data_IF_602418868146
#
_entry.id   IF_602418868146
#
_cell.length_a   1.000
_cell.length_b   1.000
_cell.length_c   1.000
_cell.angle_alpha   90.00
_cell.angle_beta   90.00
_cell.angle_gamma   90.00
#
_symmetry.space_group_name_H-M   'P 1'
#
loop_
_entity.id
_entity.type
_entity.pdbx_description
1 polymer ?
#
# COMPACT_ATOMS: atom_id res chain seq x y z
N UNK A 1 -9.52 -12.60 0.95
CA UNK A 1 -8.88 -11.87 0.45
C UNK A 1 -7.42 -13.18 -0.44
N UNK A 2 -6.97 -12.70 -1.66
CA UNK A 2 -6.42 -13.99 -1.99
C UNK A 2 -4.98 -13.04 -2.19
N UNK A 3 -3.73 -13.89 -1.58
CA UNK A 3 -2.30 -13.47 -2.13
C UNK A 3 -1.27 -14.45 -3.40
N UNK A 4 -2.21 -14.29 -4.11
CA UNK A 4 -2.22 -15.47 -5.71
C UNK A 4 -0.93 -14.94 -6.20
N UNK A 5 -0.13 -13.54 -6.36
CA UNK A 5 0.63 -13.09 -7.66
C UNK A 5 1.42 -11.64 -6.67
N UNK A 6 2.16 -11.43 -7.67
CA UNK A 6 2.58 -9.84 -7.77
C UNK A 6 3.23 -9.74 -5.88
N UNK A 7 3.49 -8.69 -5.26
CA UNK A 7 4.22 -8.40 -3.79
C UNK A 7 3.02 -9.15 -3.29
N UNK A 8 1.78 -8.97 -2.98
CA UNK A 8 0.72 -10.46 -2.42
C UNK A 8 1.44 -11.26 -2.06
N UNK A 9 1.80 -12.19 -3.59
CA UNK A 9 2.55 -13.42 -3.25
C UNK A 9 4.06 -13.86 -2.92
N UNK A 10 4.62 -12.44 -2.85
CA UNK A 10 5.96 -12.32 -2.40
C UNK A 10 5.93 -12.76 -0.70
N UNK A 11 5.44 -11.19 -0.01
CA UNK A 11 4.79 -11.40 1.22
C UNK A 11 4.31 -12.85 1.09
N UNK A 12 3.21 -13.49 0.98
CA UNK A 12 2.94 -14.80 1.27
C UNK A 12 4.30 -15.83 1.12
N UNK A 13 5.13 -15.74 0.16
CA UNK A 13 6.11 -16.56 0.25
C UNK A 13 7.73 -16.46 1.45
N UNK A 14 7.81 -15.46 1.93
CA UNK A 14 8.31 -15.16 2.65
C UNK A 14 8.02 -15.32 4.31
N UNK A 15 7.01 -15.04 4.72
CA UNK A 15 6.25 -14.58 5.77
C UNK A 15 5.76 -15.40 5.79
N UNK A 16 5.24 -16.60 5.19
CA UNK A 16 3.86 -17.53 5.49
C UNK A 16 2.49 -17.96 5.01
N UNK A 17 1.92 -18.74 4.76
CA UNK A 17 0.67 -19.14 4.66
C UNK A 17 -0.67 -18.19 5.54
N UNK A 18 0.31 -18.28 7.16
CA UNK A 18 -0.44 -17.59 7.98
C UNK A 18 -1.00 -16.27 8.00
N UNK A 19 -0.47 -15.35 6.95
CA UNK A 19 -0.71 -14.05 6.33
C UNK A 19 -1.77 -13.96 5.73
N UNK A 20 -2.10 -14.98 4.77
CA UNK A 20 -3.11 -15.02 3.86
C UNK A 20 -4.07 -15.68 4.67
N UNK A 21 -4.20 -16.99 5.46
CA UNK A 21 -5.33 -16.78 6.27
C UNK A 21 -5.88 -16.36 7.13
N UNK A 22 -5.40 -15.62 7.77
CA UNK A 22 -6.07 -14.03 8.76
C UNK A 22 -6.83 -13.29 8.05
N UNK A 23 -5.95 -12.87 7.04
CA UNK A 23 -6.65 -11.73 6.32
C UNK A 23 -7.96 -12.34 5.31
N UNK A 24 -7.93 -13.79 5.36
CA UNK A 24 -9.35 -14.54 4.51
C UNK A 24 -10.28 -14.44 5.74
N UNK A 25 -10.39 -14.15 6.99
CA UNK A 25 -11.02 -14.35 8.03
C UNK A 25 -11.58 -13.20 8.30
N UNK A 26 -10.80 -12.27 7.64
CA UNK A 26 -11.39 -10.65 7.73
C UNK A 26 -11.95 -10.07 6.36
N UNK A 27 -12.17 -11.20 5.18
CA UNK A 27 -13.01 -10.50 3.74
C UNK A 27 -14.09 -10.85 4.12
N UNK A 28 -15.10 -9.72 3.36
CA UNK A 28 -14.70 -9.09 2.14
C UNK A 28 -14.27 -7.85 2.25
N UNK A 29 -12.99 -7.56 2.20
CA UNK A 29 -12.29 -6.25 2.42
C UNK A 29 -12.58 -5.33 0.97
N UNK A 30 -13.26 -4.12 0.97
CA UNK A 30 -13.64 -3.31 -0.01
C UNK A 30 -12.80 -2.59 -0.01
N UNK A 31 -12.84 -1.74 -1.50
CA UNK A 31 -11.42 -0.51 -1.43
C UNK A 31 -11.97 0.42 -0.67
N UNK A 32 -10.88 1.34 -0.14
CA UNK A 32 -11.10 2.35 0.50
C UNK A 32 -11.52 1.46 2.22
N UNK A 33 -11.09 0.21 2.29
CA UNK A 33 -10.85 -0.03 3.66
C UNK A 33 -9.42 -0.93 3.85
N UNK A 34 -8.58 -0.90 4.88
CA UNK A 34 -7.66 -2.16 5.19
C UNK A 34 -8.18 -2.51 6.63
N UNK A 35 -6.93 -3.70 6.46
CA UNK A 35 -6.97 -4.56 7.47
C UNK A 35 -5.17 -4.91 7.47
N UNK A 36 -5.26 -5.08 9.22
CA UNK A 36 -3.86 -5.92 9.86
C UNK A 36 -4.06 -7.05 9.75
N UNK A 37 -2.93 -8.20 10.10
CA UNK A 37 -2.73 -8.92 10.02
C UNK A 37 -1.24 -9.46 10.71
N UNK A 38 -0.84 -10.54 11.59
CA UNK A 38 0.28 -10.71 11.74
C UNK A 38 1.83 -10.89 10.75
N UNK A 39 2.94 -10.62 11.07
CA UNK A 39 3.39 -10.99 10.19
C UNK A 39 4.51 -11.91 9.38
N UNK A 40 3.91 -13.09 9.82
CA UNK A 40 4.09 -14.60 10.33
C UNK A 40 5.89 -14.68 10.55
N UNK A 41 6.70 -14.46 9.74
CA UNK A 41 8.09 -14.90 9.50
C UNK A 41 8.81 -13.17 9.03
N UNK A 42 8.06 -12.63 8.66
CA UNK A 42 8.79 -11.18 8.16
C UNK A 42 9.16 -10.39 9.45
N UNK A 43 10.42 -9.71 9.29
CA UNK A 43 10.86 -9.12 9.85
C UNK A 43 10.09 -8.05 10.61
N UNK A 44 9.38 -7.90 10.87
CA UNK A 44 8.45 -6.53 10.67
C UNK A 44 7.05 -6.73 11.49
N UNK A 45 6.61 -5.99 12.27
CA UNK A 45 5.25 -6.01 12.84
C UNK A 45 4.23 -6.40 12.92
N UNK A 46 3.96 -6.12 11.23
CA UNK A 46 2.22 -6.84 10.71
C UNK A 46 2.11 -6.07 9.16
N UNK A 47 1.21 -7.13 8.57
CA UNK A 47 1.12 -6.33 7.56
C UNK A 47 -0.10 -5.52 7.30
N UNK A 48 -0.02 -4.82 6.12
CA UNK A 48 -1.21 -3.83 6.30
C UNK A 48 -2.39 -4.60 4.98
N UNK A 49 -3.26 -4.72 4.94
CA UNK A 49 -3.99 -5.03 3.56
C UNK A 49 -4.64 -4.46 3.08
N UNK A 50 -4.82 -3.60 1.90
CA UNK A 50 -5.74 -2.11 1.21
C UNK A 50 -5.75 -2.62 0.07
N UNK A 51 -7.14 -3.49 -0.85
CA UNK A 51 -7.54 -3.71 -1.83
C UNK A 51 -7.33 -2.73 -2.85
N UNK A 52 -6.83 -2.38 -4.39
CA UNK A 52 -6.50 -1.50 -4.90
C UNK A 52 -7.80 -2.02 -6.38
N UNK A 53 -8.39 -3.31 -5.92
CA UNK A 53 -9.86 -4.07 -7.36
C UNK A 53 -10.61 -4.50 -6.15
N UNK A 54 -11.71 -4.81 -6.81
CA UNK A 54 -13.06 -5.41 -5.90
C UNK A 54 -12.69 -6.97 -6.12
N UNK A 55 -12.06 -7.28 -6.92
CA UNK A 55 -12.01 -8.31 -7.42
C UNK A 55 -10.25 -9.18 -8.28
N UNK A 56 -9.78 -10.11 -7.81
CA UNK A 56 -8.54 -9.98 -8.16
C UNK A 56 -8.63 -10.22 -9.90
N UNK A 57 -7.40 -9.67 -10.51
CA UNK A 57 -6.52 -9.64 -11.48
C UNK A 57 -7.76 -8.58 -12.27
N UNK A 58 -7.75 -7.54 -12.12
CA UNK A 58 -9.11 -6.86 -13.07
C UNK A 58 -7.70 -4.98 -12.88
N UNK A 59 -8.27 -4.55 -13.71
CA UNK A 59 -7.86 -3.48 -13.68
C UNK A 59 -8.47 -2.33 -13.12
N UNK A 60 -7.66 -1.56 -11.86
CA UNK A 60 -8.01 -0.30 -11.09
C UNK A 60 -7.81 0.69 -12.06
N UNK A 61 -8.48 1.92 -10.97
CA UNK A 61 -8.49 3.54 -11.57
C UNK A 61 -7.70 4.19 -10.44
N UNK A 62 -7.26 5.68 -10.86
CA UNK A 62 -6.04 6.58 -9.83
C UNK A 62 -7.20 6.57 -8.44
N UNK A 63 -8.62 6.22 -8.66
CA UNK A 63 -9.58 6.91 -7.38
C UNK A 63 -9.23 5.37 -6.68
N UNK A 64 -9.54 4.31 -6.75
CA UNK A 64 -9.00 2.96 -6.08
C UNK A 64 -7.95 3.31 -5.29
N UNK A 65 -6.66 3.17 -5.82
CA UNK A 65 -5.64 3.32 -5.31
C UNK A 65 -5.34 4.33 -4.27
N UNK A 66 -5.86 5.83 -4.74
CA UNK A 66 -6.28 6.78 -3.84
C UNK A 66 -6.72 6.58 -2.35
N UNK A 67 -7.95 5.48 -2.37
CA UNK A 67 -8.70 5.34 -1.53
C UNK A 67 -8.20 3.70 -0.35
N UNK A 68 -7.67 2.95 -1.37
CA UNK A 68 -6.28 2.13 -0.66
C UNK A 68 -5.06 2.79 -0.05
N UNK A 69 -4.26 3.70 -0.38
CA UNK A 69 -3.32 4.20 0.22
C UNK A 69 -4.08 4.54 1.63
N UNK A 70 -5.11 5.65 1.16
CA UNK A 70 -5.59 6.25 2.40
C UNK A 70 -6.30 5.21 3.53
N UNK A 71 -6.51 4.51 3.04
CA UNK A 71 -7.34 3.42 4.16
C UNK A 71 -5.79 2.54 4.48
N UNK A 72 -4.67 2.43 3.97
CA UNK A 72 -3.76 1.36 4.97
C UNK A 72 -2.94 2.44 5.69
N UNK A 73 -2.98 4.31 5.28
CA UNK A 73 -2.17 4.93 6.10
C UNK A 73 -3.20 5.09 7.58
N UNK A 74 -4.91 4.98 7.64
CA UNK A 74 -5.39 4.94 8.60
C UNK A 74 -5.42 3.84 9.56
N UNK A 75 -5.50 2.67 8.76
CA UNK A 75 -4.89 1.31 9.18
C UNK A 75 -3.75 1.62 10.29
N UNK A 76 -2.52 2.27 9.69
CA UNK A 76 -1.77 2.26 10.46
C UNK A 76 -1.36 3.14 11.84
N UNK A 77 -2.17 3.99 11.35
CA UNK A 77 -2.55 4.73 12.54
C UNK A 77 -3.15 4.63 13.86
N UNK A 78 -4.05 3.13 13.07
CA UNK A 78 -5.18 2.67 14.49
C UNK A 78 -4.43 1.95 15.28
N UNK A 79 -3.35 0.83 14.07
CA UNK A 79 -2.13 0.14 14.81
C UNK A 79 -1.67 0.83 15.09
N UNK A 80 -1.12 1.79 15.96
CA UNK A 80 0.32 2.32 16.35
C UNK A 80 1.21 2.23 15.58
N UNK A 81 1.22 2.21 14.75
CA UNK A 81 2.59 1.92 13.47
C UNK A 81 3.14 3.56 13.38
N UNK A 82 4.62 3.23 13.47
CA UNK A 82 5.44 4.03 13.43
C UNK A 82 6.62 4.53 12.02
N UNK A 83 6.75 3.39 11.36
CA UNK A 83 7.53 3.33 9.92
C UNK A 83 6.14 2.35 8.78
N UNK A 84 6.28 2.44 8.02
CA UNK A 84 5.78 1.91 6.97
C UNK A 84 6.17 1.92 5.65
N UNK A 85 5.93 0.73 4.83
CA UNK A 85 6.70 0.45 3.52
C UNK A 85 5.67 -0.30 2.48
N UNK A 86 5.17 1.26 1.34
CA UNK A 86 4.52 0.62 0.30
C UNK A 86 5.16 0.16 -0.92
N UNK A 87 4.85 -0.83 -1.43
CA UNK A 87 4.73 -1.41 -2.83
C UNK A 87 4.29 -0.52 -3.81
N UNK A 88 4.49 -0.32 -5.00
CA UNK A 88 3.24 0.46 -6.09
C UNK A 88 2.40 -0.30 -6.31
N UNK A 89 1.47 0.37 -5.84
CA UNK A 89 -0.03 -0.41 -5.32
C UNK A 89 -0.78 0.17 -6.83
N UNK A 90 -1.28 -0.38 -7.39
CA UNK A 90 -1.95 -0.44 -8.59
C UNK A 90 -1.50 -0.61 -9.88
N UNK A 91 -0.04 -0.59 -9.67
CA UNK A 91 0.86 -1.25 -11.08
C UNK A 91 0.45 -2.50 -11.05
N UNK A 92 1.16 -2.79 -12.13
CA UNK A 92 1.30 -4.50 -12.78
C UNK A 92 0.12 -4.55 -12.98
N UNK A 93 -0.94 -5.74 -12.87
CA UNK A 93 -2.10 -5.99 -13.28
C UNK A 93 -3.11 -5.27 -12.73
N UNK A 94 -2.81 -4.06 -12.25
CA UNK A 94 -3.85 -2.77 -11.96
C UNK A 94 -3.63 -1.86 -13.36
N UNK A 95 -2.60 -1.95 -14.00
CA UNK A 95 -2.14 -1.50 -15.42
C UNK A 95 -2.74 0.17 -15.18
N UNK A 96 -2.36 0.60 -14.10
CA UNK A 96 -1.73 2.20 -13.87
C UNK A 96 -0.47 2.30 -13.95
N UNK A 97 -0.22 3.64 -15.06
CA UNK A 97 1.29 3.57 -14.95
C UNK A 97 2.05 3.83 -14.00
N UNK A 98 3.18 3.47 -13.81
CA UNK A 98 4.10 4.16 -12.61
C UNK A 98 4.03 5.68 -12.05
N UNK A 99 3.99 7.02 -12.81
CA UNK A 99 3.60 8.07 -12.62
C UNK A 99 1.95 8.44 -12.05
N UNK A 100 0.96 8.04 -12.67
CA UNK A 100 0.06 8.27 -12.14
C UNK A 100 -0.26 7.08 -10.58
N UNK A 101 0.19 6.35 -10.44
CA UNK A 101 0.10 5.40 -9.20
C UNK A 101 0.90 5.93 -8.26
N UNK A 102 2.07 6.81 -8.44
CA UNK A 102 3.10 7.30 -7.60
C UNK A 102 2.66 8.74 -7.38
N UNK A 103 1.85 9.82 -8.23
CA UNK A 103 1.47 10.68 -8.03
C UNK A 103 -0.12 10.67 -6.92
N UNK A 104 -1.13 9.56 -6.89
CA UNK A 104 -2.03 9.31 -5.91
C UNK A 104 -1.83 8.67 -4.86
N UNK A 105 -0.56 7.57 -4.59
CA UNK A 105 -0.06 7.88 -3.37
C UNK A 105 0.74 8.73 -2.82
N UNK A 106 1.77 9.24 -3.85
CA UNK A 106 1.98 10.52 -2.51
C UNK A 106 1.02 11.83 -2.08
N UNK A 107 0.05 11.83 -2.63
CA UNK A 107 -0.93 12.75 -2.59
C UNK A 107 -1.89 12.11 -1.18
N UNK A 108 -2.19 10.65 -1.00
CA UNK A 108 -2.65 10.05 0.05
C UNK A 108 -2.03 10.79 0.94
N UNK A 109 -0.30 10.24 1.23
CA UNK A 109 0.54 10.22 2.19
C UNK A 109 0.76 12.13 2.50
N UNK A 110 0.87 13.10 1.64
CA UNK A 110 0.69 14.43 1.85
C UNK A 110 -0.59 14.77 2.80
N UNK A 111 -1.90 14.36 2.27
CA UNK A 111 -2.75 14.56 2.77
C UNK A 111 -2.92 14.43 4.38
N UNK A 112 -2.31 12.90 4.66
CA UNK A 112 -1.96 12.44 5.41
C UNK A 112 -1.17 13.14 6.94
N UNK A 113 -0.49 13.67 6.05
CA UNK A 113 0.56 14.07 7.26
C UNK A 113 0.01 15.53 7.37
N UNK A 114 -0.84 16.18 6.73
CA UNK A 114 -1.21 17.77 6.59
C UNK A 114 -2.39 17.30 7.66
N UNK A 115 -3.14 16.28 7.59
CA UNK A 115 -3.92 16.17 9.03
C UNK A 115 -3.42 15.42 10.11
N UNK A 116 -2.41 15.70 10.26
CA UNK A 116 -1.73 15.14 11.61
C UNK A 116 -1.53 13.60 11.56
N UNK A 117 0.43 13.37 11.19
CA UNK A 117 0.08 11.79 11.63
C UNK A 117 1.25 11.48 12.74
N UNK A 118 1.08 10.44 13.39
CA UNK A 118 2.27 9.80 14.05
C UNK A 118 3.14 9.06 13.38
N UNK A 119 3.14 8.66 12.26
CA UNK A 119 4.10 8.22 11.23
C UNK A 119 5.65 8.96 11.42
N UNK A 120 6.50 8.08 11.83
CA UNK A 120 8.03 8.59 11.44
C UNK A 120 8.87 8.84 10.26
N UNK A 121 8.17 7.84 9.65
CA UNK A 121 8.55 6.91 8.27
C UNK A 121 8.03 6.62 7.20
N UNK A 122 7.43 6.71 6.37
CA UNK A 122 7.24 6.33 4.66
C UNK A 122 7.84 5.82 3.55
N UNK A 123 8.22 4.49 3.31
CA UNK A 123 9.12 3.90 2.71
C UNK A 123 8.30 3.57 0.80
N UNK A 124 8.08 4.38 0.18
CA UNK A 124 7.82 3.96 -0.96
C UNK A 124 8.93 3.26 -1.63
N UNK A 125 8.24 1.88 -2.07
CA UNK A 125 9.36 0.82 -2.56
C UNK A 125 9.27 0.44 -4.08
N UNK A 126 10.25 1.10 -4.91
CA UNK A 126 9.78 0.67 -6.45
C UNK A 126 10.85 -0.53 -6.75
N UNK A 127 9.88 -1.54 -7.01
CA UNK A 127 10.54 -2.54 -8.17
C UNK A 127 10.74 -2.62 -9.30
N UNK A 128 10.97 -0.90 -9.92
CA UNK A 128 11.14 -0.75 -11.50
C UNK A 128 11.63 0.32 -11.40
N UNK A 129 12.94 0.43 -11.98
CA UNK A 129 13.40 2.41 -12.22
C UNK A 129 12.60 3.59 -12.45
N UNK A 130 11.50 3.22 -13.41
CA UNK A 130 10.16 3.95 -13.91
C UNK A 130 9.54 4.14 -12.33
N UNK A 131 9.54 3.06 -12.07
CA UNK A 131 8.49 3.73 -10.61
C UNK A 131 9.41 4.00 -9.57
N UNK A 132 10.70 4.01 -9.54
CA UNK A 132 11.40 4.83 -8.43
C UNK A 132 11.52 6.19 -8.76
N UNK A 133 11.83 6.96 -10.05
CA UNK A 133 11.73 7.95 -10.55
C UNK A 133 10.37 8.89 -10.50
N UNK A 134 9.19 8.14 -10.56
CA UNK A 134 7.86 8.64 -10.64
C UNK A 134 7.91 8.68 -8.87
N UNK A 135 8.33 7.95 -7.91
CA UNK A 135 8.17 8.09 -6.39
C UNK A 135 8.89 9.58 -6.28
N UNK A 136 10.01 9.67 -6.49
CA UNK A 136 11.45 10.50 -6.54
C UNK A 136 10.85 11.87 -6.96
N UNK A 137 10.09 11.76 -8.13
CA UNK A 137 9.52 13.02 -8.76
C UNK A 137 8.18 13.69 -8.00
N UNK A 138 7.38 12.57 -7.52
CA UNK A 138 6.27 13.19 -6.91
C UNK A 138 6.91 13.64 -5.13
N UNK A 139 7.21 12.57 -4.70
CA UNK A 139 8.15 13.26 -3.69
C UNK A 139 8.45 14.46 -2.96
N UNK A 140 9.44 15.07 -4.41
CA UNK A 140 9.64 16.12 -4.37
C UNK A 140 8.82 17.39 -4.82
N UNK A 141 7.97 17.17 -5.45
CA UNK A 141 7.09 17.97 -5.72
C UNK A 141 6.16 18.42 -4.99
N UNK A 142 5.72 17.50 -3.58
CA UNK A 142 4.19 17.37 -3.02
C UNK A 142 4.82 17.47 -1.96
N UNK A 143 6.12 16.52 -0.68
CA UNK A 143 6.71 16.65 0.11
C UNK A 143 7.39 17.29 0.57
N UNK A 144 8.55 18.18 -0.19
CA UNK A 144 9.40 19.22 0.02
C UNK A 144 8.58 20.27 -0.60
N UNK A 145 8.20 21.62 0.77
CA UNK A 145 8.05 22.25 0.07
C UNK A 145 9.20 23.62 -0.23
N UNK A 146 8.84 24.25 -0.75
CA UNK A 146 9.19 25.46 -1.60
C UNK A 146 10.56 26.08 -0.53
#
# INVERSE_FOLDING_TARGET
MLMGGGVAGAIKRAGGAEIEEEARKQAPVPVGKAVATGAGRLPVDLVIHAPTMERPAMRTTREKVLLATKAALECAEREGVKAIAFPGMGTGVGGLSPDSAAEVMLRALKEHIDAGTKLKAADFVAFTAELEEAFSKWAAKLLKGD
#
